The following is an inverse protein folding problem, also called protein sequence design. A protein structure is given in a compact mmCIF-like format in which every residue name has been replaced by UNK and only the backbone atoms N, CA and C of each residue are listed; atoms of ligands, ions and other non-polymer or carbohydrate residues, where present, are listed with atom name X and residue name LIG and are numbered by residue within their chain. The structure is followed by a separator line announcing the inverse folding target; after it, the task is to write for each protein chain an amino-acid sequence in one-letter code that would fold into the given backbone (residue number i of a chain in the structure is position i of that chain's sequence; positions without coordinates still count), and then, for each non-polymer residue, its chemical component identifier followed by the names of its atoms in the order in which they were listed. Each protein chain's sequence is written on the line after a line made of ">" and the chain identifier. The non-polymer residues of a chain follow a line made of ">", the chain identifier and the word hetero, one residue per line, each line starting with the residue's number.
data_IF_533384423037
#
_entry.id   IF_533384423037
#
_cell.length_a   1.000
_cell.length_b   1.000
_cell.length_c   1.000
_cell.angle_alpha   90.00
_cell.angle_beta   90.00
_cell.angle_gamma   90.00
#
_symmetry.space_group_name_H-M   'P 1'
#
loop_
_entity.id
_entity.type
_entity.pdbx_description
1 polymer ?
#
# COMPACT_ATOMS: atom_id res chain seq x y z
N UNK A 1 9.33 -29.76 -53.86
CA UNK A 1 8.69 -30.29 -53.08
C UNK A 1 9.27 -29.91 -51.44
N UNK A 2 8.72 -28.73 -50.47
CA UNK A 2 9.10 -28.56 -49.72
C UNK A 2 8.67 -29.83 -48.22
N UNK A 3 9.18 -30.59 -47.92
CA UNK A 3 8.15 -31.45 -47.20
C UNK A 3 7.85 -30.46 -45.95
N UNK A 4 6.81 -30.84 -45.31
CA UNK A 4 5.95 -30.27 -43.99
C UNK A 4 6.96 -31.33 -42.90
N UNK A 5 7.64 -30.98 -42.56
CA UNK A 5 8.18 -31.57 -41.11
C UNK A 5 8.12 -30.29 -40.35
N UNK A 6 7.50 -30.30 -39.75
CA UNK A 6 7.39 -28.56 -38.16
C UNK A 6 8.23 -29.72 -37.33
N UNK A 7 9.57 -29.17 -36.63
CA UNK A 7 9.99 -29.89 -35.70
C UNK A 7 10.95 -28.99 -34.63
N UNK A 8 10.76 -27.56 -35.23
CA UNK A 8 11.80 -26.30 -34.47
C UNK A 8 10.99 -25.31 -34.01
N UNK A 9 11.93 -24.45 -33.23
CA UNK A 9 11.11 -22.61 -32.78
C UNK A 9 10.72 -22.18 -33.73
N UNK A 10 11.48 -21.98 -34.97
CA UNK A 10 11.67 -21.39 -36.16
C UNK A 10 10.14 -21.81 -36.88
N UNK A 11 9.67 -23.03 -36.82
CA UNK A 11 8.16 -23.54 -37.38
C UNK A 11 7.02 -23.15 -37.03
N UNK A 12 7.07 -22.71 -35.15
CA UNK A 12 6.17 -22.15 -34.69
C UNK A 12 6.14 -20.73 -34.90
N UNK A 13 7.12 -20.25 -34.87
CA UNK A 13 7.06 -19.02 -35.50
C UNK A 13 6.53 -18.74 -36.68
N UNK A 14 6.65 -19.30 -37.72
CA UNK A 14 5.87 -19.61 -39.52
C UNK A 14 4.33 -19.86 -38.85
N UNK A 15 4.03 -20.94 -37.96
CA UNK A 15 2.84 -20.80 -37.69
C UNK A 15 2.22 -19.88 -36.93
N UNK A 16 2.52 -19.40 -36.07
CA UNK A 16 2.53 -17.95 -35.91
C UNK A 16 2.03 -16.62 -36.57
N UNK A 17 2.94 -16.66 -37.35
CA UNK A 17 2.87 -15.61 -38.68
C UNK A 17 2.00 -16.07 -39.79
N UNK A 18 1.61 -17.26 -40.21
CA UNK A 18 0.26 -17.71 -40.62
C UNK A 18 -1.03 -17.82 -40.17
N UNK A 19 -1.13 -18.22 -38.69
CA UNK A 19 -2.39 -18.15 -38.01
C UNK A 19 -2.83 -17.25 -37.07
N UNK A 20 -2.17 -16.39 -36.79
CA UNK A 20 -2.28 -14.98 -35.95
C UNK A 20 -2.69 -16.20 -34.45
N UNK A 21 -2.00 -16.97 -34.27
CA UNK A 21 -2.41 -17.43 -33.04
C UNK A 21 -1.43 -18.07 -32.31
N UNK A 22 -0.84 -18.64 -30.93
CA UNK A 22 -0.02 -19.00 -30.31
C UNK A 22 -0.37 -20.24 -29.50
N UNK A 23 -0.25 -21.34 -29.57
CA UNK A 23 -0.73 -22.64 -29.20
C UNK A 23 0.32 -22.61 -27.40
N UNK A 24 -0.66 -23.39 -26.43
CA UNK A 24 0.32 -23.17 -25.24
C UNK A 24 0.85 -23.93 -24.92
N UNK A 25 1.38 -24.91 -26.43
CA UNK A 25 2.78 -26.07 -26.52
C UNK A 25 3.47 -25.41 -26.87
N UNK A 26 3.46 -24.32 -27.26
CA UNK A 26 4.77 -23.75 -28.26
C UNK A 26 6.06 -23.30 -27.44
N UNK A 27 7.38 -23.68 -27.70
CA UNK A 27 8.87 -22.96 -26.42
C UNK A 27 8.91 -21.95 -27.10
N UNK A 28 9.17 -21.50 -28.02
CA UNK A 28 9.59 -20.31 -28.65
C UNK A 28 9.76 -19.26 -27.90
N UNK A 29 11.01 -19.15 -27.33
CA UNK A 29 11.22 -17.72 -26.39
C UNK A 29 10.24 -16.78 -27.48
N UNK A 30 9.65 -15.84 -26.91
CA UNK A 30 9.12 -14.09 -27.56
C UNK A 30 7.88 -14.57 -27.52
N UNK A 31 7.59 -16.11 -28.14
CA UNK A 31 6.29 -16.18 -28.94
C UNK A 31 5.07 -15.63 -28.03
N UNK A 32 5.26 -16.26 -26.53
CA UNK A 32 3.91 -15.74 -25.99
C UNK A 32 3.67 -14.12 -25.57
N UNK A 33 4.99 -13.75 -25.63
CA UNK A 33 4.72 -12.34 -25.40
C UNK A 33 4.27 -11.31 -26.82
N UNK A 34 4.42 -12.35 -27.87
CA UNK A 34 4.25 -11.85 -29.55
C UNK A 34 2.66 -12.32 -29.48
N UNK A 35 2.14 -13.20 -28.70
CA UNK A 35 0.57 -13.89 -28.77
C UNK A 35 0.03 -12.23 -27.98
N UNK A 36 0.26 -11.77 -27.09
CA UNK A 36 -0.35 -10.69 -26.08
C UNK A 36 -0.54 -9.58 -26.98
N UNK A 37 0.50 -9.35 -27.62
CA UNK A 37 0.71 -8.12 -28.20
C UNK A 37 -0.30 -8.36 -29.40
N UNK A 38 -0.35 -9.21 -30.22
CA UNK A 38 -1.31 -9.60 -31.20
C UNK A 38 -2.93 -9.67 -30.28
N UNK A 39 -2.90 -10.47 -29.21
CA UNK A 39 -4.25 -10.28 -28.66
C UNK A 39 -4.55 -8.91 -28.22
N UNK A 40 -3.90 -8.20 -27.88
CA UNK A 40 -4.26 -6.67 -27.45
C UNK A 40 -4.08 -5.79 -28.87
N UNK A 41 -3.83 -5.80 -30.20
CA UNK A 41 -3.96 -5.58 -31.19
C UNK A 41 -5.19 -6.61 -32.25
N UNK A 42 -5.92 -6.74 -31.85
CA UNK A 42 -6.76 -7.82 -32.28
C UNK A 42 -8.14 -7.31 -30.96
N UNK A 43 -8.08 -6.35 -29.97
CA UNK A 43 -9.07 -5.59 -29.81
C UNK A 43 -9.51 -4.45 -30.57
N UNK A 44 -10.63 -4.41 -31.19
CA UNK A 44 -11.40 -3.54 -31.51
C UNK A 44 -10.96 -1.83 -30.61
N UNK A 45 -11.15 -0.80 -31.06
CA UNK A 45 -10.76 0.66 -30.40
C UNK A 45 -11.76 0.58 -29.34
N UNK A 46 -12.87 0.24 -30.12
CA UNK A 46 -13.88 0.54 -28.44
C UNK A 46 -13.60 -0.78 -27.58
N UNK A 47 -13.13 -2.36 -27.83
CA UNK A 47 -12.55 -3.29 -27.03
C UNK A 47 -11.09 -2.36 -25.72
N UNK A 48 -10.37 -1.61 -26.87
CA UNK A 48 -9.13 -1.03 -26.04
C UNK A 48 -9.54 0.01 -25.40
N UNK A 49 -10.60 1.01 -25.78
CA UNK A 49 -11.36 1.69 -24.64
C UNK A 49 -12.24 1.49 -23.04
N UNK A 50 -13.09 0.18 -23.53
CA UNK A 50 -12.96 0.27 -22.24
C UNK A 50 -12.34 -0.46 -21.47
N UNK A 51 -11.33 -1.66 -21.79
CA UNK A 51 -10.46 -2.53 -21.19
C UNK A 51 -9.31 -1.18 -20.16
N UNK A 52 -9.04 -0.29 -21.52
CA UNK A 52 -8.33 0.77 -20.41
C UNK A 52 -9.25 1.59 -19.35
N UNK A 53 -10.32 1.74 -19.85
CA UNK A 53 -11.56 2.10 -18.60
C UNK A 53 -11.47 1.49 -17.05
N UNK A 54 -11.49 0.03 -17.69
CA UNK A 54 -11.48 -0.92 -16.76
C UNK A 54 -10.04 -0.62 -15.88
N UNK A 55 -8.94 -0.05 -16.31
CA UNK A 55 -7.58 -0.19 -15.65
C UNK A 55 -7.58 0.82 -14.83
N UNK A 56 -8.01 1.91 -15.21
CA UNK A 56 -8.18 3.38 -14.71
C UNK A 56 -9.07 3.19 -13.67
N UNK A 57 -10.35 2.58 -13.59
CA UNK A 57 -11.04 2.24 -12.41
C UNK A 57 -10.09 1.35 -11.35
N UNK A 58 -9.76 0.66 -11.88
CA UNK A 58 -8.54 -0.03 -11.15
C UNK A 58 -7.78 0.69 -10.20
N UNK A 59 -6.70 1.29 -11.19
CA UNK A 59 -6.04 2.30 -10.23
C UNK A 59 -6.82 3.39 -9.21
N UNK A 60 -7.94 4.15 -9.73
CA UNK A 60 -8.52 5.15 -9.10
C UNK A 60 -9.00 4.20 -7.85
N UNK A 61 -9.64 3.38 -7.81
CA UNK A 61 -9.78 2.28 -6.53
C UNK A 61 -8.51 2.04 -5.47
N UNK A 62 -7.30 1.69 -6.22
CA UNK A 62 -6.62 0.90 -5.12
C UNK A 62 -6.25 2.47 -4.55
N UNK A 63 -6.24 3.63 -5.60
CA UNK A 63 -5.48 5.10 -5.04
C UNK A 63 -6.35 5.74 -3.74
N UNK A 64 -7.66 5.37 -3.92
CA UNK A 64 -8.35 5.38 -2.97
C UNK A 64 -8.03 4.56 -1.68
N UNK A 65 -8.23 3.53 -1.87
CA UNK A 65 -7.84 2.50 -0.33
C UNK A 65 -6.41 3.14 -0.24
N UNK A 66 -5.70 3.03 -0.99
CA UNK A 66 -4.43 3.97 -0.12
C UNK A 66 -4.50 4.66 0.52
N UNK A 67 -5.25 6.30 -0.06
CA UNK A 67 -5.27 7.59 1.08
C UNK A 67 -6.27 6.98 2.46
N UNK A 68 -7.43 5.97 2.05
CA UNK A 68 -7.88 5.81 3.16
C UNK A 68 -7.06 5.08 4.25
N UNK A 69 -6.70 4.36 3.61
CA UNK A 69 -5.57 3.53 4.88
C UNK A 69 -4.82 4.40 5.18
N UNK A 70 -4.27 4.99 4.58
CA UNK A 70 -3.02 5.95 5.28
C UNK A 70 -3.86 6.96 5.79
N UNK A 71 -5.06 7.94 5.88
CA UNK A 71 -5.79 8.39 7.17
C UNK A 71 -6.47 7.58 7.34
N UNK A 72 -6.81 6.40 7.91
CA UNK A 72 -6.85 5.33 9.01
C UNK A 72 -5.98 5.16 9.79
N UNK A 73 -4.80 5.09 9.31
CA UNK A 73 -3.72 5.20 10.33
C UNK A 73 -3.36 5.89 11.00
N UNK A 74 -2.91 7.23 10.38
CA UNK A 74 -2.95 8.48 11.09
C UNK A 74 -3.95 8.95 12.16
N UNK A 75 -5.17 8.53 12.01
CA UNK A 75 -6.26 8.43 13.26
C UNK A 75 -5.54 8.11 14.29
N UNK A 76 -5.76 6.66 14.20
CA UNK A 76 -5.16 5.56 14.64
C UNK A 76 -3.99 6.09 15.75
N UNK A 77 -3.23 6.23 15.14
CA UNK A 77 -1.63 6.89 15.68
C UNK A 77 -2.29 8.08 16.68
N UNK A 78 -2.74 8.94 16.19
CA UNK A 78 -3.73 10.07 16.62
C UNK A 78 -3.90 10.04 18.11
N UNK A 79 -4.67 8.97 17.82
CA UNK A 79 -5.67 8.48 19.19
C UNK A 79 -4.59 7.43 19.90
N UNK A 80 -3.66 7.10 19.78
CA UNK A 80 -2.75 5.95 20.72
C UNK A 80 -2.00 6.96 21.89
N UNK A 81 -1.58 8.13 20.47
CA UNK A 81 -0.60 9.69 21.41
C UNK A 81 -1.33 9.93 22.00
N UNK A 82 -2.69 10.62 21.63
CA UNK A 82 -3.39 11.25 22.87
C UNK A 82 -3.91 10.58 24.00
N UNK A 83 -3.82 8.81 23.79
CA UNK A 83 -4.47 8.42 25.03
C UNK A 83 -2.95 7.82 25.77
N UNK A 84 -1.97 8.21 25.31
CA UNK A 84 -0.54 7.86 26.13
C UNK A 84 -0.29 9.11 26.88
N UNK A 85 -0.94 10.58 26.37
CA UNK A 85 -0.50 11.60 26.68
C UNK A 85 -1.21 12.29 28.00
N UNK A 86 -2.75 11.42 27.94
CA UNK A 86 -3.88 11.69 28.97
C UNK A 86 -3.16 11.01 30.00
N UNK A 87 -3.24 9.40 29.82
CA UNK A 87 -2.50 8.37 30.94
C UNK A 87 -0.93 9.04 32.15
N UNK A 88 -0.10 10.10 30.83
CA UNK A 88 1.13 10.41 31.53
C UNK A 88 0.49 11.52 32.13
N UNK A 89 -0.76 12.48 31.87
CA UNK A 89 -0.99 13.44 32.76
C UNK A 89 -1.87 13.40 33.98
N UNK A 90 -2.75 12.08 33.73
CA UNK A 90 -3.07 11.36 34.99
C UNK A 90 -2.37 10.43 35.45
N UNK A 91 -1.20 10.20 35.58
CA UNK A 91 -0.53 9.48 36.44
C UNK A 91 0.41 10.57 37.48
N UNK A 92 0.57 11.21 36.40
CA UNK A 92 1.50 12.54 37.29
C UNK A 92 0.71 13.31 38.12
N UNK A 93 -0.30 13.52 37.79
CA UNK A 93 -1.60 14.20 38.86
C UNK A 93 -1.60 13.61 39.61
N UNK A 94 -2.05 11.80 39.86
CA UNK A 94 -1.94 11.08 40.99
C UNK A 94 -1.09 10.98 41.64
N UNK A 95 0.45 10.62 41.48
CA UNK A 95 1.41 11.05 42.14
C UNK A 95 1.77 12.31 42.77
N UNK A 96 1.68 13.25 42.37
CA UNK A 96 1.64 14.81 42.43
C UNK A 96 0.07 14.68 43.95
N UNK A 97 -0.82 14.37 43.61
CA UNK A 97 -1.78 14.54 44.93
C UNK A 97 -1.75 13.63 46.24
N UNK A 98 -0.65 12.13 45.87
CA UNK A 98 0.06 11.20 46.66
C UNK A 98 1.29 11.60 47.62
N UNK A 99 1.60 12.96 47.18
CA UNK A 99 2.83 14.29 47.98
C UNK A 99 3.68 13.61 47.04
N UNK A 100 4.24 13.07 46.18
CA UNK A 100 5.46 12.79 45.52
C UNK A 100 5.79 14.23 44.92
N UNK A 101 7.34 14.20 45.28
CA UNK A 101 7.54 15.41 44.30
C UNK A 101 8.34 15.28 43.74
N UNK A 102 8.49 16.47 42.61
CA UNK A 102 8.78 17.28 41.71
C UNK A 102 9.76 15.97 41.12
N UNK A 103 10.77 16.35 41.86
CA UNK A 103 11.86 15.39 41.05
C UNK A 103 11.70 14.02 41.00
N UNK A 104 11.08 13.47 41.65
CA UNK A 104 10.66 12.22 42.14
C UNK A 104 9.75 11.37 40.70
N UNK A 105 8.48 12.06 40.77
CA UNK A 105 7.47 11.94 39.60
C UNK A 105 8.36 12.20 38.11
N UNK A 106 9.58 12.93 37.86
CA UNK A 106 10.09 13.73 36.74
C UNK A 106 10.92 12.28 36.02
N UNK A 107 11.42 11.58 37.26
CA UNK A 107 12.49 10.30 37.18
C UNK A 107 11.18 8.99 37.07
N UNK A 108 10.37 8.83 37.56
CA UNK A 108 9.64 7.87 36.93
C UNK A 108 8.93 7.87 35.98
N UNK A 109 8.50 9.41 35.36
CA UNK A 109 7.81 9.54 34.24
C UNK A 109 8.99 9.54 33.33
N UNK A 110 9.53 9.69 33.60
CA UNK A 110 11.34 10.07 32.50
C UNK A 110 11.27 11.29 31.63
N UNK A 111 10.61 12.25 32.22
CA UNK A 111 10.32 13.86 31.91
C UNK A 111 11.31 14.66 32.37
N UNK A 112 11.51 16.15 31.85
CA UNK A 112 11.75 16.98 32.91
C UNK A 112 11.20 17.43 33.89
N UNK A 113 11.58 18.14 34.73
CA UNK A 113 10.81 18.21 35.94
C UNK A 113 10.12 19.49 35.18
N UNK A 114 10.13 20.59 34.40
CA UNK A 114 9.67 21.41 33.72
C UNK A 114 8.26 21.27 33.07
N UNK A 115 8.59 19.94 32.09
CA UNK A 115 6.94 19.37 31.84
C UNK A 115 5.99 18.75 33.15
N UNK A 116 6.98 18.29 33.97
CA UNK A 116 5.80 17.91 35.54
C UNK A 116 5.29 19.18 35.77
N UNK A 117 5.86 20.26 36.14
CA UNK A 117 5.63 21.26 36.64
C UNK A 117 4.31 22.12 35.70
N UNK A 118 4.25 22.05 34.50
CA UNK A 118 3.89 22.70 33.66
C UNK A 118 2.05 21.81 33.62
N UNK A 119 2.25 20.27 33.43
CA UNK A 119 1.33 19.43 33.87
C UNK A 119 0.09 19.59 35.26
N UNK A 120 1.01 20.22 36.11
CA UNK A 120 0.25 20.68 37.50
C UNK A 120 -0.43 22.04 37.24
N UNK A 121 0.54 22.84 36.89
CA UNK A 121 -0.10 23.80 36.85
C UNK A 121 -1.30 24.35 36.19
N UNK A 122 -1.39 23.29 34.35
CA UNK A 122 -2.24 23.87 33.44
C UNK A 122 -3.13 22.96 34.33
N UNK A 123 -3.34 22.00 35.63
CA UNK A 123 -4.54 21.68 35.96
C UNK A 123 -4.87 22.75 37.16
N UNK A 124 -4.46 23.24 37.90
CA UNK A 124 -4.81 24.21 38.77
C UNK A 124 -5.23 25.43 37.91
N UNK A 125 -5.01 25.68 36.86
CA UNK A 125 -5.71 26.91 36.53
C UNK A 125 -6.42 26.87 35.16
N UNK A 126 -7.34 25.56 35.92
CA UNK A 126 -8.77 25.30 34.76
C UNK A 126 -9.73 24.89 35.50
#
# INVERSE_FOLDING_TARGET
>A
MFGNRVKDKLDEWIYFFKNSEVKDSFSAKGLKEAGARLDEMKLSEKERKEYNAYLKKLRDIASEQHTKMADAQDLINQGINKGEERKEKEIILEMSKEGFSIPQIAKIVKKSEQVVRQIIEDQLNK
#
